data_IF_965072686885
#
_entry.id   IF_965072686885
#
_cell.length_a   1.000
_cell.length_b   1.000
_cell.length_c   1.000
_cell.angle_alpha   90.00
_cell.angle_beta   90.00
_cell.angle_gamma   90.00
#
_symmetry.space_group_name_H-M   'P 1'
#
loop_
_entity.id
_entity.type
_entity.pdbx_description
1 polymer ?
#
# COMPACT_ATOMS: atom_id res chain seq x y z
N UNK A 1 35.72 44.54 19.29
CA UNK A 1 34.33 44.38 20.05
C UNK A 1 33.23 43.96 19.77
N UNK A 2 32.49 43.21 19.83
CA UNK A 2 32.28 42.32 20.04
C UNK A 2 31.61 41.24 18.70
N UNK A 3 32.02 40.13 18.47
CA UNK A 3 31.50 39.11 17.33
C UNK A 3 30.67 37.94 18.68
N UNK A 4 29.54 37.89 18.48
CA UNK A 4 28.49 36.72 18.75
C UNK A 4 27.14 36.58 18.10
N UNK A 5 28.30 35.16 17.25
CA UNK A 5 27.11 34.45 15.89
C UNK A 5 25.78 34.02 16.99
N UNK A 6 24.66 34.62 16.98
CA UNK A 6 23.28 33.76 17.42
C UNK A 6 23.19 32.50 16.27
N UNK A 7 23.31 31.29 17.07
CA UNK A 7 23.20 30.05 16.70
C UNK A 7 21.87 29.78 15.84
N UNK A 8 22.67 29.24 14.63
CA UNK A 8 21.58 28.93 13.73
C UNK A 8 20.75 27.63 14.39
N UNK A 9 20.06 27.70 14.72
CA UNK A 9 18.96 26.63 15.44
C UNK A 9 18.47 25.88 14.10
N UNK A 10 19.15 24.77 14.54
CA UNK A 10 18.93 23.45 13.83
C UNK A 10 18.65 23.04 12.43
N UNK A 11 19.53 21.79 11.95
CA UNK A 11 19.80 21.21 10.91
C UNK A 11 18.08 20.63 10.36
N UNK A 12 17.80 21.52 9.47
CA UNK A 12 16.97 20.71 8.44
C UNK A 12 17.40 19.20 7.97
N UNK A 13 17.29 18.20 8.66
CA UNK A 13 17.51 16.89 7.79
C UNK A 13 16.81 17.22 6.48
N UNK A 14 17.33 17.03 5.45
CA UNK A 14 16.90 16.83 4.13
C UNK A 14 16.34 15.71 3.88
N UNK A 15 15.58 15.19 3.80
CA UNK A 15 14.78 13.89 3.55
C UNK A 15 14.76 13.65 1.83
N UNK A 16 15.91 12.76 1.75
CA UNK A 16 15.97 11.96 0.27
C UNK A 16 14.99 10.68 -0.17
N UNK A 17 14.20 10.98 -0.84
CA UNK A 17 13.49 10.01 -1.48
C UNK A 17 13.91 9.40 -2.86
N UNK A 18 13.95 7.99 -2.84
CA UNK A 18 14.53 7.45 -3.78
C UNK A 18 13.49 6.31 -4.48
N UNK A 19 13.09 6.86 -6.08
CA UNK A 19 12.16 5.29 -6.41
C UNK A 19 12.50 4.12 -6.44
N UNK A 20 12.49 3.30 -5.64
CA UNK A 20 12.32 1.80 -5.84
C UNK A 20 11.99 0.51 -6.84
N UNK A 21 10.70 0.68 -7.41
CA UNK A 21 10.03 -0.37 -7.86
C UNK A 21 9.16 1.05 -8.45
N UNK A 22 9.16 0.58 -10.03
CA UNK A 22 7.83 0.50 -11.17
C UNK A 22 7.06 -0.25 -12.08
N UNK A 23 5.83 -0.08 -11.26
CA UNK A 23 5.07 -1.27 -11.46
C UNK A 23 3.85 -0.88 -12.53
N UNK A 24 4.08 -1.65 -13.94
CA UNK A 24 2.58 -1.80 -14.62
C UNK A 24 1.62 -2.82 -14.42
N UNK A 25 1.58 -2.60 -12.97
CA UNK A 25 0.26 -4.16 -13.06
C UNK A 25 -1.10 -3.83 -13.43
N UNK A 26 -1.07 -2.75 -14.06
CA UNK A 26 -2.55 -2.91 -14.52
C UNK A 26 -2.67 -3.26 -15.87
N UNK A 27 -1.55 -3.20 -16.85
CA UNK A 27 -1.87 -3.16 -18.17
C UNK A 27 -2.77 -4.21 -18.78
N UNK A 28 -3.81 -3.65 -19.58
CA UNK A 28 -4.20 -4.46 -20.50
C UNK A 28 -3.60 -5.87 -21.33
N UNK A 29 -3.88 -7.42 -20.79
CA UNK A 29 -2.88 -8.52 -21.73
C UNK A 29 -1.57 -8.66 -21.12
N UNK A 30 -1.54 -7.52 -20.24
CA UNK A 30 0.29 -7.72 -19.76
C UNK A 30 0.95 -7.10 -20.58
N UNK A 31 0.15 -6.16 -21.69
CA UNK A 31 1.44 -5.76 -22.46
C UNK A 31 1.88 -4.65 -22.48
N UNK A 32 3.23 -4.27 -22.49
CA UNK A 32 4.75 -3.36 -22.02
C UNK A 32 3.73 -1.98 -22.23
N UNK A 33 3.51 -1.93 -23.74
CA UNK A 33 3.33 -0.45 -24.12
C UNK A 33 1.79 -0.08 -24.53
N UNK A 34 1.21 -0.92 -23.40
CA UNK A 34 -0.50 0.03 -22.78
C UNK A 34 0.06 0.59 -21.58
N UNK A 35 -0.09 2.24 -22.68
CA UNK A 35 0.00 3.46 -21.53
C UNK A 35 -1.25 3.98 -21.35
N UNK A 36 -2.63 3.33 -21.88
CA UNK A 36 -3.60 4.04 -21.64
C UNK A 36 -4.68 3.70 -20.34
N UNK A 37 -4.03 2.42 -19.92
CA UNK A 37 -4.66 1.56 -18.95
C UNK A 37 -4.26 2.61 -17.59
N UNK A 38 -5.32 3.04 -16.66
CA UNK A 38 -4.73 4.14 -15.48
C UNK A 38 -4.80 3.39 -14.59
N UNK A 39 -4.12 3.58 -13.02
CA UNK A 39 -3.93 3.23 -12.01
C UNK A 39 -4.45 4.74 -11.22
N UNK A 40 -6.13 4.15 -10.46
CA UNK A 40 -7.21 4.63 -10.44
C UNK A 40 -6.78 5.48 -8.47
N UNK A 41 -6.72 4.60 -7.69
CA UNK A 41 -6.44 4.35 -6.83
C UNK A 41 -5.47 3.34 -5.92
N UNK A 42 -5.21 3.78 -4.61
CA UNK A 42 -4.47 2.53 -3.85
C UNK A 42 -4.50 2.69 -2.66
N UNK A 43 -4.82 1.72 -2.08
CA UNK A 43 -5.15 1.92 -0.55
C UNK A 43 -3.77 0.33 0.32
N UNK A 44 -3.60 1.10 1.08
CA UNK A 44 -2.72 -0.06 2.38
C UNK A 44 -3.47 -1.12 3.05
N UNK A 45 -3.03 -2.10 3.28
CA UNK A 45 -3.76 -3.36 4.53
C UNK A 45 -3.85 -2.60 5.33
N UNK A 46 -5.01 -2.81 5.86
CA UNK A 46 -5.20 -1.90 7.59
C UNK A 46 -4.53 -2.57 8.87
N UNK A 47 -3.82 -1.83 9.70
CA UNK A 47 -3.67 -2.54 10.74
C UNK A 47 -4.35 -3.52 11.27
N UNK A 48 -4.29 -4.73 11.41
CA UNK A 48 -5.16 -5.64 12.48
C UNK A 48 -4.82 -5.27 13.93
N UNK A 49 -6.16 -5.09 14.30
CA UNK A 49 -6.04 -4.93 15.88
C UNK A 49 -5.92 -6.52 16.74
N UNK A 50 -4.82 -6.79 16.85
CA UNK A 50 -4.10 -8.22 17.53
C UNK A 50 -4.50 -7.21 18.90
N UNK A 51 -5.15 -7.47 19.62
CA UNK A 51 -4.92 -7.37 21.26
C UNK A 51 -3.85 -7.95 21.51
N UNK A 52 -2.63 -7.04 22.72
CA UNK A 52 -1.69 -7.52 23.09
C UNK A 52 -0.65 -7.50 22.04
N UNK A 53 0.03 -6.32 22.17
CA UNK A 53 1.52 -5.75 21.68
C UNK A 53 1.41 -4.25 22.25
N UNK A 54 1.81 -3.98 23.51
CA UNK A 54 2.36 -2.94 23.83
C UNK A 54 3.62 -2.65 23.35
N UNK A 55 4.02 -2.94 21.88
CA UNK A 55 4.56 -2.30 21.40
C UNK A 55 4.75 -1.20 19.80
N UNK A 56 4.82 0.02 20.05
CA UNK A 56 4.59 0.45 18.98
C UNK A 56 4.94 0.95 18.07
N UNK A 57 5.57 -0.07 17.57
CA UNK A 57 5.78 -0.91 16.14
C UNK A 57 4.33 -1.26 15.02
N UNK A 58 3.41 -0.02 15.53
CA UNK A 58 2.95 -0.58 14.19
C UNK A 58 3.15 -1.53 12.92
N UNK A 59 2.89 -2.96 13.20
CA UNK A 59 3.34 -3.71 11.74
C UNK A 59 2.69 -3.26 10.82
N UNK A 60 3.67 -1.90 10.01
CA UNK A 60 2.39 -1.15 8.78
C UNK A 60 2.95 -2.53 7.79
N UNK A 61 1.74 -2.92 7.06
CA UNK A 61 1.50 -3.95 6.22
C UNK A 61 2.27 -3.58 5.44
N UNK A 62 2.86 -4.41 4.29
CA UNK A 62 3.85 -3.22 3.04
C UNK A 62 2.90 -4.02 1.91
N UNK A 63 1.83 -4.50 2.25
CA UNK A 63 0.69 -4.86 1.17
C UNK A 63 -0.19 -3.58 1.15
N UNK A 64 0.15 -2.95 -0.44
CA UNK A 64 -0.69 -2.15 -0.93
C UNK A 64 -1.97 -2.93 -1.95
N UNK A 65 -3.46 -2.66 -2.21
CA UNK A 65 -4.16 -2.85 -2.80
C UNK A 65 -4.18 -1.82 -4.04
N UNK A 66 -4.49 -2.04 -5.18
CA UNK A 66 -4.37 -1.19 -6.43
C UNK A 66 -5.57 -1.02 -7.05
N UNK A 67 -6.43 -0.34 -7.83
CA UNK A 67 -7.57 -0.65 -8.98
C UNK A 67 -7.25 0.66 -10.18
N UNK A 68 -7.27 -0.23 -11.50
CA UNK A 68 -6.73 0.11 -12.44
C UNK A 68 -7.76 -0.61 -13.67
N UNK A 69 -8.48 0.15 -14.82
CA UNK A 69 -8.77 -0.90 -16.00
C UNK A 69 -9.66 -1.89 -15.16
N UNK A 70 -9.84 -2.99 -15.57
CA UNK A 70 -10.44 -4.50 -15.26
C UNK A 70 -10.25 -5.29 -14.42
N UNK A 71 -9.27 -4.29 -13.14
CA UNK A 71 -8.31 -5.27 -12.50
C UNK A 71 -8.06 -4.56 -11.11
N UNK A 72 -7.94 -5.22 -10.21
CA UNK A 72 -7.17 -5.04 -8.93
C UNK A 72 -6.30 -5.93 -8.18
N UNK A 73 -5.12 -5.50 -8.31
CA UNK A 73 -3.68 -5.86 -7.31
C UNK A 73 -3.28 -5.91 -6.52
N UNK A 74 -2.84 -7.10 -5.78
CA UNK A 74 -2.28 -6.55 -4.78
C UNK A 74 -0.80 -6.88 -4.48
N UNK A 75 0.04 -5.79 -3.91
CA UNK A 75 1.31 -5.87 -4.41
C UNK A 75 2.10 -5.13 -2.58
N UNK A 76 3.13 -6.61 -2.94
CA UNK A 76 4.31 -6.04 -1.71
C UNK A 76 4.75 -4.95 -2.06
N UNK A 77 5.21 -3.84 -1.58
CA UNK A 77 5.80 -2.41 -1.55
C UNK A 77 7.25 -2.83 -1.20
N UNK A 78 7.65 -4.03 -1.01
CA UNK A 78 8.86 -4.06 -0.52
C UNK A 78 10.18 -4.50 -1.24
N UNK A 79 9.46 -5.74 -1.57
CA UNK A 79 9.66 -6.01 -3.11
C UNK A 79 9.13 -6.20 -4.20
N UNK A 80 8.10 -4.86 -4.80
CA UNK A 80 7.87 -4.59 -5.85
C UNK A 80 7.14 -6.19 -6.35
N UNK A 81 6.74 -7.01 -5.70
CA UNK A 81 6.24 -7.88 -6.68
C UNK A 81 4.01 -8.00 -6.60
N UNK A 82 3.83 -8.43 -7.79
CA UNK A 82 2.16 -8.29 -7.33
C UNK A 82 1.91 -10.04 -7.07
N UNK A 83 1.35 -9.93 -5.34
CA UNK A 83 1.14 -11.04 -4.51
C UNK A 83 -0.01 -11.72 -5.37
N UNK A 84 -1.12 -10.97 -6.06
CA UNK A 84 -2.45 -11.31 -6.32
C UNK A 84 -3.25 -10.52 -7.40
N UNK A 85 -3.60 -10.75 -8.51
CA UNK A 85 -4.31 -10.06 -9.65
C UNK A 85 -5.62 -10.53 -9.83
N UNK A 86 -7.19 -9.65 -9.48
CA UNK A 86 -8.06 -9.98 -9.92
C UNK A 86 -8.95 -9.47 -10.58
N UNK A 87 -9.65 -10.08 -11.98
CA UNK A 87 -9.92 -9.31 -13.03
C UNK A 87 -11.37 -9.57 -13.14
N UNK A 88 -11.81 -8.80 -13.53
CA UNK A 88 -13.50 -8.94 -14.03
C UNK A 88 -13.89 -7.84 -15.42
N UNK A 89 -13.94 -9.10 -16.60
CA UNK A 89 -13.67 -8.41 -17.91
C UNK A 89 -15.06 -8.02 -17.75
N UNK A 90 -15.19 -6.38 -18.79
CA UNK A 90 -16.04 -5.53 -18.82
C UNK A 90 -16.43 -4.30 -17.73
N UNK A 91 -15.78 -4.34 -16.79
CA UNK A 91 -15.31 -3.76 -15.20
C UNK A 91 -14.41 -2.51 -15.97
N UNK A 92 -14.44 -1.97 -15.01
CA UNK A 92 -13.56 -0.25 -14.71
C UNK A 92 -13.68 -0.04 -13.45
N UNK A 93 -11.85 -0.11 -12.81
CA UNK A 93 -12.47 0.28 -11.38
C UNK A 93 -11.55 1.69 -11.18
N UNK A 94 -12.54 2.88 -10.90
CA UNK A 94 -11.61 3.61 -10.38
C UNK A 94 -11.61 4.00 -8.45
N UNK A 95 -11.98 3.13 -7.99
CA UNK A 95 -11.52 2.99 -6.38
C UNK A 95 -11.23 2.10 -6.03
N UNK A 96 -11.05 1.93 -4.75
CA UNK A 96 -10.60 0.62 -3.86
C UNK A 96 -10.61 0.92 -2.63
N UNK A 97 -10.70 0.07 -1.65
CA UNK A 97 -10.83 0.16 -0.15
C UNK A 97 -10.63 -1.07 0.41
N UNK A 98 -10.05 -0.90 1.53
CA UNK A 98 -9.72 -2.14 2.16
C UNK A 98 -10.33 -2.06 3.77
N UNK A 99 -10.71 -3.01 3.68
CA UNK A 99 -11.66 -3.44 5.34
C UNK A 99 -11.33 -4.86 5.91
N UNK A 100 -11.20 -5.28 7.31
CA UNK A 100 -11.05 -6.11 7.63
C UNK A 100 -12.18 -6.74 8.65
N UNK A 101 -12.62 -7.81 7.94
CA UNK A 101 -13.67 -8.40 9.30
C UNK A 101 -13.47 -10.04 10.12
N UNK A 102 -13.78 -9.93 10.95
CA UNK A 102 -13.56 -11.10 12.13
C UNK A 102 -14.80 -11.62 11.45
N UNK A 103 -13.71 -13.37 11.31
CA UNK A 103 -14.71 -14.63 10.75
C UNK A 103 -15.28 -15.17 11.99
N UNK A 104 -16.36 -15.56 12.47
CA UNK A 104 -16.70 -16.19 13.30
C UNK A 104 -17.24 -17.74 12.80
N UNK A 105 -16.62 -18.75 13.50
CA UNK A 105 -17.39 -20.13 12.44
C UNK A 105 -18.95 -20.72 13.07
N UNK A 106 -19.53 -21.15 12.46
CA UNK A 106 -20.53 -22.26 13.14
C UNK A 106 -20.39 -22.43 14.38
N UNK A 107 -19.65 -22.91 14.69
CA UNK A 107 -19.20 -23.05 16.17
C UNK A 107 -18.54 -22.00 17.57
N UNK A 108 -18.88 -21.06 16.93
CA UNK A 108 -18.90 -19.57 17.67
C UNK A 108 -17.25 -18.88 17.70
N UNK A 109 -16.41 -19.92 17.04
CA UNK A 109 -14.39 -19.79 17.26
C UNK A 109 -14.39 -18.47 16.37
N UNK A 110 -13.55 -17.68 17.18
CA UNK A 110 -13.12 -16.81 16.22
C UNK A 110 -12.17 -17.42 15.34
N UNK A 111 -11.85 -17.50 13.66
CA UNK A 111 -11.08 -17.79 13.36
C UNK A 111 -9.83 -16.14 13.17
N UNK A 112 -8.85 -16.89 13.90
CA UNK A 112 -7.91 -15.68 13.34
C UNK A 112 -7.14 -16.36 11.63
N UNK A 113 -7.00 -14.90 11.43
CA UNK A 113 -6.25 -15.13 10.22
C UNK A 113 -4.74 -15.44 10.24
#
# INVERSE_FOLDING_TARGET
VCNTPVKDLECEETITLEPVHFLQCHSKANNRDDFKTQLWACVFEPPLDCGTRKDPVVSSSRTAATCGGDSVCLVDCETGIVLKKYKVTGEEFYTVTWTTLTMVTSDGRRKKR
#
